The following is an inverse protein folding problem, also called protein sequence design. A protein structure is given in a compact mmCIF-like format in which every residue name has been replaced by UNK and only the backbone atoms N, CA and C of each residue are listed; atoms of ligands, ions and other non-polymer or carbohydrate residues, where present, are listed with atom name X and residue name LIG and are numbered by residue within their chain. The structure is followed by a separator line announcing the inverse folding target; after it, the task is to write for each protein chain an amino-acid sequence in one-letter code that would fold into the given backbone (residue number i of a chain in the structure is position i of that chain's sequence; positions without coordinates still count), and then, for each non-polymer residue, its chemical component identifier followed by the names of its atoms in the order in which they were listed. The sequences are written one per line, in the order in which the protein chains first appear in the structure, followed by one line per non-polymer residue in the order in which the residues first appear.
data_IF_277033216229
#
_entry.id   IF_277033216229
#
_cell.length_a   1.000
_cell.length_b   1.000
_cell.length_c   1.000
_cell.angle_alpha   90.00
_cell.angle_beta   90.00
_cell.angle_gamma   90.00
#
_symmetry.space_group_name_H-M   'P 1'
#
loop_
_entity.id
_entity.type
_entity.pdbx_description
1 polymer ?
#
# COMPACT_ATOMS: atom_id res chain seq x y z
N UNK A 1 -15.07 12.59 18.25
CA UNK A 1 -14.43 12.08 16.90
C UNK A 1 -14.43 10.65 16.25
N UNK A 2 -15.13 9.97 15.23
CA UNK A 2 -15.10 8.64 15.11
C UNK A 2 -13.18 8.80 14.43
N UNK A 3 -12.60 8.21 15.10
CA UNK A 3 -10.82 8.05 14.46
C UNK A 3 -11.29 6.28 13.65
N UNK A 4 -10.99 6.71 12.52
CA UNK A 4 -11.48 6.02 11.15
C UNK A 4 -10.28 5.00 11.33
N UNK A 5 -10.10 3.78 11.79
CA UNK A 5 -9.49 2.54 12.28
C UNK A 5 -8.49 2.27 10.80
N UNK A 6 -7.52 2.51 10.90
CA UNK A 6 -6.60 2.69 9.24
C UNK A 6 -6.57 0.49 9.55
N UNK A 7 -7.39 0.52 8.13
CA UNK A 7 -7.19 -1.11 7.76
C UNK A 7 -5.41 -1.35 7.95
N UNK A 8 -5.72 -2.71 7.89
CA UNK A 8 -4.20 -2.99 7.22
C UNK A 8 -3.90 -2.87 5.32
N UNK A 9 -4.55 -2.47 4.88
CA UNK A 9 -4.70 -2.19 3.82
C UNK A 9 -3.80 -0.83 3.39
N UNK A 10 -4.44 0.07 4.38
CA UNK A 10 -4.32 1.37 4.62
C UNK A 10 -2.91 1.75 5.01
N UNK A 11 -2.66 1.39 6.28
CA UNK A 11 -1.68 1.59 6.70
C UNK A 11 -0.17 0.74 5.52
N UNK A 12 -0.35 -0.28 4.97
CA UNK A 12 0.12 -0.51 3.58
C UNK A 12 0.52 -0.06 2.84
N UNK A 13 -0.41 0.47 2.35
CA UNK A 13 -0.62 1.32 1.01
C UNK A 13 -0.19 2.62 1.28
N UNK A 14 -0.57 3.56 3.14
CA UNK A 14 0.77 4.35 3.44
C UNK A 14 2.17 4.76 3.28
N UNK A 15 2.67 3.54 3.86
CA UNK A 15 3.98 3.24 3.76
C UNK A 15 4.59 2.82 2.20
N UNK A 16 4.17 2.18 1.35
CA UNK A 16 4.15 1.69 0.15
C UNK A 16 4.58 2.92 -0.58
N UNK A 17 3.21 3.55 -0.74
CA UNK A 17 3.17 5.12 -1.51
C UNK A 17 4.52 6.25 -1.20
N UNK A 18 4.69 5.87 0.08
CA UNK A 18 5.74 7.22 0.41
C UNK A 18 7.46 6.31 -0.04
N UNK A 19 7.60 4.90 0.13
CA UNK A 19 8.83 3.68 -0.65
C UNK A 19 8.82 4.52 -2.11
N UNK A 20 7.82 4.15 -2.67
CA UNK A 20 7.94 4.69 -3.92
C UNK A 20 8.34 5.89 -4.21
N UNK A 21 7.22 6.72 -3.45
CA UNK A 21 7.40 8.11 -3.87
C UNK A 21 9.24 8.44 -3.83
N UNK A 22 10.00 7.66 -2.38
CA UNK A 22 10.70 7.97 -2.02
C UNK A 22 12.46 7.35 -3.48
N UNK A 23 11.88 6.02 -3.94
CA UNK A 23 12.58 5.21 -4.95
C UNK A 23 12.13 5.93 -6.27
N UNK A 24 11.03 6.30 -6.42
CA UNK A 24 10.68 7.35 -8.07
C UNK A 24 9.64 8.52 -7.83
N UNK A 25 10.19 9.55 -7.20
CA UNK A 25 9.53 10.66 -7.22
C UNK A 25 8.47 11.06 -8.44
N UNK A 26 9.72 11.03 -9.72
CA UNK A 26 9.28 11.04 -10.92
C UNK A 26 7.74 10.90 -11.73
N UNK A 27 7.56 9.53 -10.87
CA UNK A 27 5.87 9.21 -11.31
C UNK A 27 4.80 9.14 -10.86
N UNK A 28 3.75 9.67 -11.36
CA UNK A 28 2.38 9.88 -10.83
C UNK A 28 1.99 9.08 -10.34
N UNK A 29 1.13 9.71 -9.48
CA UNK A 29 0.56 9.22 -7.71
C UNK A 29 -0.29 7.85 -8.24
N UNK A 30 -1.17 7.97 -9.90
CA UNK A 30 -2.01 7.05 -10.15
C UNK A 30 -0.61 5.74 -10.56
N UNK A 31 0.44 5.59 -10.94
CA UNK A 31 1.27 4.48 -11.50
C UNK A 31 1.97 4.42 -10.23
N UNK A 32 2.46 4.86 -9.08
CA UNK A 32 2.68 4.55 -7.68
C UNK A 32 1.62 3.90 -7.13
N UNK A 33 0.23 4.29 -7.23
CA UNK A 33 -1.13 3.60 -6.18
C UNK A 33 -1.49 2.13 -7.21
N UNK A 34 -1.25 2.23 -8.28
CA UNK A 34 -1.12 1.05 -9.25
C UNK A 34 0.01 -0.20 -8.71
N UNK A 35 1.17 0.46 -8.77
CA UNK A 35 2.25 -0.51 -8.34
C UNK A 35 2.32 -1.01 -6.30
N UNK A 36 1.62 0.06 -5.93
CA UNK A 36 1.76 -0.23 -4.40
C UNK A 36 0.53 -1.31 -4.06
N UNK A 37 -0.48 -1.25 -4.47
CA UNK A 37 -2.02 -2.45 -4.66
C UNK A 37 -1.61 -3.03 -5.35
N UNK A 38 -0.60 -3.45 -6.68
CA UNK A 38 0.26 -4.61 -6.55
C UNK A 38 0.67 -5.67 -6.11
N UNK A 39 1.75 -4.82 -5.08
CA UNK A 39 2.68 -5.64 -4.11
C UNK A 39 1.82 -5.84 -2.78
N UNK A 40 0.61 -5.20 -2.57
CA UNK A 40 -0.08 -5.63 -1.66
C UNK A 40 -0.76 -7.35 -2.06
N UNK A 41 -1.21 -7.24 -3.28
CA UNK A 41 -1.62 -8.88 -3.26
C UNK A 41 -0.39 -9.56 -3.21
N UNK A 42 0.93 -9.47 -3.37
CA UNK A 42 1.56 -10.16 -3.25
C UNK A 42 2.11 -10.01 -1.57
N UNK A 43 1.73 -9.09 -0.62
CA UNK A 43 2.07 -9.07 0.79
C UNK A 43 2.10 -10.07 1.69
N UNK A 44 3.12 -9.85 2.41
CA UNK A 44 2.67 -11.14 3.61
C UNK A 44 1.66 -10.62 4.70
N UNK A 45 1.22 -9.41 4.87
CA UNK A 45 0.87 -8.64 5.84
C UNK A 45 -1.29 -8.65 5.09
N UNK A 46 -1.49 -9.33 3.68
CA UNK A 46 -2.76 -9.26 3.21
C UNK A 46 -2.84 -10.69 3.59
N UNK A 47 -4.43 -10.01 4.36
CA UNK A 47 -4.71 -11.15 5.19
C UNK A 47 -5.28 -12.48 4.22
N UNK A 48 -5.49 -12.21 2.72
CA UNK A 48 -5.64 -13.02 1.33
C UNK A 48 -4.63 -13.91 1.37
N UNK A 49 -3.28 -13.44 1.49
CA UNK A 49 -2.42 -14.59 1.58
C UNK A 49 -1.74 -15.52 2.80
N UNK A 50 -2.14 -14.62 4.29
CA UNK A 50 -1.85 -15.58 5.50
C UNK A 50 -3.10 -16.58 5.26
N UNK A 51 -4.09 -16.64 5.00
CA UNK A 51 -5.34 -17.55 4.76
C UNK A 51 -4.79 -18.75 3.84
N UNK A 52 -3.89 -18.98 2.88
CA UNK A 52 -3.32 -19.81 1.88
C UNK A 52 -1.96 -20.90 1.92
#
# INVERSE_FOLDING_TARGET
MRSKKLTPFNKYMIQELERIKAEHPDIPHQERFKRATANWKAAKENPANVAR
#
